data_IF_860154015799
#
_entry.id   IF_860154015799
#
_cell.length_a   1.000
_cell.length_b   1.000
_cell.length_c   1.000
_cell.angle_alpha   90.00
_cell.angle_beta   90.00
_cell.angle_gamma   90.00
#
_symmetry.space_group_name_H-M   'P 1'
#
loop_
_entity.id
_entity.type
_entity.pdbx_description
1 polymer ?
#
# COMPACT_ATOMS: atom_id res chain seq x y z
N UNK A 1 -43.38 -93.86 -21.06
CA UNK A 1 -43.92 -94.46 -22.11
C UNK A 1 -43.97 -96.14 -22.53
N UNK A 2 -42.74 -96.54 -21.61
CA UNK A 2 -42.07 -98.14 -21.56
C UNK A 2 -43.25 -99.20 -20.39
N UNK A 3 -44.10 -98.54 -19.71
CA UNK A 3 -44.38 -99.16 -18.67
C UNK A 3 -45.86 -99.86 -19.59
N UNK A 4 -46.30 -98.93 -20.20
CA UNK A 4 -47.60 -99.19 -20.70
C UNK A 4 -47.38 -100.48 -21.64
N UNK A 5 -46.35 -100.64 -22.38
CA UNK A 5 -46.71 -101.66 -23.66
C UNK A 5 -46.29 -103.17 -22.98
N UNK A 6 -45.53 -102.80 -21.90
CA UNK A 6 -45.26 -104.68 -20.94
C UNK A 6 -46.95 -105.23 -20.29
N UNK A 7 -47.58 -104.15 -20.01
CA UNK A 7 -48.86 -105.18 -19.34
C UNK A 7 -49.60 -105.59 -20.50
N UNK A 8 -49.86 -104.75 -21.79
CA UNK A 8 -50.29 -105.20 -22.85
C UNK A 8 -50.17 -106.58 -23.20
N UNK A 9 -48.87 -106.91 -23.39
CA UNK A 9 -48.22 -107.82 -24.40
C UNK A 9 -48.53 -109.48 -22.69
N UNK A 10 -48.60 -108.90 -21.53
CA UNK A 10 -49.32 -110.10 -20.46
C UNK A 10 -50.46 -110.35 -20.61
N UNK A 11 -51.23 -109.16 -20.75
CA UNK A 11 -53.00 -109.46 -21.24
C UNK A 11 -52.89 -110.36 -22.19
N UNK A 12 -52.49 -110.45 -23.77
CA UNK A 12 -53.21 -110.64 -24.61
C UNK A 12 -52.34 -112.03 -24.75
N UNK A 13 -51.29 -112.85 -23.73
CA UNK A 13 -50.55 -113.66 -24.01
C UNK A 13 -51.61 -114.68 -22.54
N UNK A 14 -52.42 -114.43 -21.56
CA UNK A 14 -53.70 -114.82 -21.14
C UNK A 14 -54.51 -115.02 -21.34
N UNK A 15 -54.92 -114.42 -22.53
CA UNK A 15 -56.40 -114.58 -23.46
C UNK A 15 -56.40 -115.67 -24.34
N UNK A 16 -54.80 -115.86 -24.95
CA UNK A 16 -54.54 -117.18 -25.36
C UNK A 16 -54.59 -118.43 -25.28
N UNK A 17 -54.09 -118.45 -23.60
CA UNK A 17 -53.90 -119.51 -22.61
C UNK A 17 -55.33 -120.13 -22.49
N UNK A 18 -56.26 -119.17 -22.67
CA UNK A 18 -57.71 -119.65 -21.81
C UNK A 18 -58.60 -120.27 -22.99
N UNK A 19 -58.23 -119.81 -24.62
CA UNK A 19 -59.15 -120.51 -25.64
C UNK A 19 -58.58 -121.93 -26.18
N UNK A 20 -56.88 -121.83 -25.40
CA UNK A 20 -56.66 -123.53 -25.99
C UNK A 20 -56.97 -124.67 -24.98
N UNK A 21 -57.91 -124.61 -24.15
CA UNK A 21 -58.14 -125.47 -22.86
C UNK A 21 -59.94 -126.22 -23.33
N UNK A 22 -60.59 -125.72 -24.45
CA UNK A 22 -62.18 -125.54 -24.65
C UNK A 22 -62.23 -126.29 -26.11
N UNK A 23 -61.02 -127.47 -26.71
CA UNK A 23 -62.29 -128.30 -27.82
C UNK A 23 -61.55 -129.45 -26.94
N UNK A 24 -62.28 -129.94 -26.66
CA UNK A 24 -62.43 -131.35 -26.36
C UNK A 24 -63.53 -131.74 -27.30
N UNK A 25 -64.45 -133.15 -27.34
CA UNK A 25 -64.10 -134.36 -28.26
C UNK A 25 -65.58 -134.44 -28.65
N UNK A 26 -65.75 -135.13 -29.82
CA UNK A 26 -66.95 -136.28 -30.31
C UNK A 26 -66.29 -137.09 -31.46
N UNK A 27 -66.08 -137.99 -31.04
CA UNK A 27 -67.16 -139.30 -30.74
C UNK A 27 -67.80 -139.73 -32.35
N UNK A 28 -67.53 -141.14 -32.74
CA UNK A 28 -68.66 -141.82 -33.29
C UNK A 28 -68.06 -143.11 -33.74
N UNK A 29 -68.02 -144.27 -33.64
CA UNK A 29 -69.31 -145.33 -33.12
C UNK A 29 -69.84 -146.33 -34.44
N UNK A 30 -70.38 -147.21 -34.15
CA UNK A 30 -71.09 -148.54 -34.58
C UNK A 30 -70.43 -149.05 -35.56
N UNK A 31 -70.44 -150.68 -36.23
CA UNK A 31 -71.81 -151.23 -35.11
C UNK A 31 -70.88 -152.86 -35.04
N UNK A 32 -71.51 -154.03 -34.43
CA UNK A 32 -72.16 -154.94 -34.60
C UNK A 32 -71.81 -155.58 -35.79
N UNK A 33 -71.23 -157.19 -35.96
CA UNK A 33 -72.60 -158.17 -35.74
C UNK A 33 -71.79 -159.74 -35.24
N UNK A 34 -72.33 -160.24 -34.63
CA UNK A 34 -72.18 -161.76 -34.38
C UNK A 34 -71.26 -162.33 -35.20
N UNK A 35 -70.65 -163.75 -34.30
CA UNK A 35 -71.05 -165.06 -34.42
C UNK A 35 -69.74 -165.81 -34.68
N UNK A 36 -69.64 -166.58 -33.72
CA UNK A 36 -68.88 -167.83 -33.75
C UNK A 36 -67.39 -167.64 -33.49
N UNK A 37 -67.30 -168.13 -32.06
CA UNK A 37 -65.78 -168.47 -31.63
C UNK A 37 -64.81 -169.14 -31.93
N UNK A 38 -63.98 -168.69 -33.11
CA UNK A 38 -62.70 -168.99 -33.15
C UNK A 38 -61.50 -169.44 -32.15
N UNK A 39 -60.23 -170.05 -32.15
CA UNK A 39 -59.58 -169.95 -31.18
C UNK A 39 -59.00 -169.28 -30.92
N UNK A 40 -58.05 -169.48 -29.81
CA UNK A 40 -57.63 -167.96 -28.69
C UNK A 40 -56.06 -167.37 -29.52
N UNK A 41 -56.07 -167.49 -30.73
CA UNK A 41 -54.82 -167.24 -31.64
C UNK A 41 -55.02 -166.21 -32.43
N UNK A 42 -56.86 -165.76 -32.38
CA UNK A 42 -56.87 -164.91 -32.91
C UNK A 42 -57.27 -163.46 -32.69
N UNK A 43 -57.77 -163.62 -30.92
CA UNK A 43 -57.51 -162.76 -30.08
C UNK A 43 -56.45 -161.97 -29.89
N UNK A 44 -55.40 -162.86 -29.52
CA UNK A 44 -54.27 -162.43 -29.57
C UNK A 44 -53.73 -161.88 -30.49
N UNK A 45 -54.14 -161.95 -31.95
CA UNK A 45 -53.67 -161.02 -32.79
C UNK A 45 -54.42 -160.08 -33.09
N UNK A 46 -55.67 -160.34 -32.56
CA UNK A 46 -56.48 -158.71 -32.61
C UNK A 46 -56.31 -157.83 -31.96
N UNK A 47 -55.45 -158.22 -30.52
CA UNK A 47 -55.60 -157.28 -29.32
C UNK A 47 -53.88 -157.07 -29.89
N UNK A 48 -52.97 -157.85 -30.87
CA UNK A 48 -51.70 -157.30 -31.10
C UNK A 48 -52.01 -156.22 -31.99
N UNK A 49 -52.94 -156.59 -33.32
CA UNK A 49 -52.79 -155.73 -34.12
C UNK A 49 -53.76 -154.16 -33.77
N UNK A 50 -54.29 -154.47 -33.05
CA UNK A 50 -54.98 -152.73 -31.96
C UNK A 50 -53.66 -152.22 -31.46
N UNK A 51 -53.17 -152.74 -30.91
CA UNK A 51 -51.89 -152.45 -29.88
C UNK A 51 -50.68 -152.04 -31.11
N UNK A 52 -50.50 -152.73 -32.38
CA UNK A 52 -49.86 -151.97 -32.97
C UNK A 52 -49.97 -150.56 -34.35
N UNK A 53 -51.42 -150.34 -34.12
CA UNK A 53 -52.56 -149.44 -34.78
C UNK A 53 -52.16 -148.41 -33.72
N UNK A 54 -52.23 -148.69 -32.63
CA UNK A 54 -52.01 -147.41 -31.56
C UNK A 54 -50.55 -146.53 -31.82
N UNK A 55 -49.79 -147.94 -31.38
CA UNK A 55 -48.37 -147.49 -31.30
C UNK A 55 -47.84 -147.00 -32.63
N UNK A 56 -48.12 -147.13 -34.12
CA UNK A 56 -47.54 -146.30 -35.40
C UNK A 56 -48.55 -145.36 -34.96
N UNK A 57 -49.79 -144.69 -34.76
CA UNK A 57 -50.61 -143.72 -34.75
C UNK A 57 -49.38 -142.68 -33.50
N UNK A 58 -49.01 -143.25 -32.35
CA UNK A 58 -48.42 -142.81 -31.47
C UNK A 58 -47.07 -142.21 -31.97
N UNK A 59 -46.17 -143.23 -33.19
CA UNK A 59 -45.15 -142.72 -33.73
C UNK A 59 -45.34 -141.72 -34.78
N UNK A 60 -46.48 -141.64 -35.73
CA UNK A 60 -46.86 -140.74 -36.73
C UNK A 60 -47.03 -139.43 -35.70
N UNK A 61 -47.32 -139.06 -34.76
CA UNK A 61 -47.85 -138.26 -34.06
C UNK A 61 -46.71 -137.54 -33.12
N UNK A 62 -45.80 -138.85 -32.93
CA UNK A 62 -44.62 -138.17 -32.28
C UNK A 62 -43.36 -137.57 -34.19
N UNK A 63 -43.69 -138.14 -35.07
CA UNK A 63 -42.71 -137.39 -36.29
C UNK A 63 -43.49 -136.06 -36.26
N UNK A 64 -45.01 -136.14 -36.31
CA UNK A 64 -46.03 -134.73 -36.29
C UNK A 64 -44.59 -133.72 -34.95
N UNK A 65 -44.59 -133.86 -34.36
CA UNK A 65 -44.03 -133.53 -33.31
C UNK A 65 -43.22 -132.47 -33.16
N UNK A 66 -42.44 -133.87 -33.63
CA UNK A 66 -40.66 -133.71 -34.20
C UNK A 66 -40.92 -132.52 -35.21
N UNK A 67 -41.33 -132.90 -36.32
CA UNK A 67 -41.15 -131.67 -37.68
C UNK A 67 -41.82 -130.41 -36.67
N UNK A 68 -42.68 -130.34 -35.88
CA UNK A 68 -43.07 -129.12 -35.31
C UNK A 68 -42.22 -128.57 -34.49
N UNK A 69 -41.47 -129.38 -34.03
CA UNK A 69 -40.25 -129.11 -33.57
C UNK A 69 -38.94 -128.28 -34.09
N UNK A 70 -39.32 -128.66 -34.61
CA UNK A 70 -37.70 -129.08 -35.82
C UNK A 70 -37.72 -127.40 -36.81
N UNK A 71 -39.15 -127.33 -37.04
CA UNK A 71 -39.99 -126.02 -37.85
C UNK A 71 -39.19 -124.92 -36.95
N UNK A 72 -40.11 -124.54 -35.53
CA UNK A 72 -40.16 -123.84 -34.41
C UNK A 72 -38.17 -123.55 -34.24
N UNK A 73 -37.60 -124.25 -33.74
CA UNK A 73 -36.08 -124.55 -33.85
C UNK A 73 -35.20 -123.87 -35.10
N UNK A 74 -36.00 -124.07 -36.43
CA UNK A 74 -35.70 -123.18 -37.46
C UNK A 74 -35.62 -121.77 -37.76
N UNK A 75 -37.41 -121.54 -37.39
CA UNK A 75 -37.64 -120.12 -36.98
C UNK A 75 -36.83 -119.35 -35.80
N UNK A 76 -36.86 -120.03 -34.39
CA UNK A 76 -36.24 -119.88 -33.36
C UNK A 76 -34.96 -119.13 -33.85
N UNK A 77 -34.03 -120.13 -34.69
CA UNK A 77 -31.99 -119.79 -35.14
C UNK A 77 -32.72 -118.44 -36.30
N UNK A 78 -33.26 -118.28 -37.10
CA UNK A 78 -33.24 -117.30 -38.05
C UNK A 78 -33.56 -116.05 -36.93
N UNK A 79 -35.03 -115.91 -36.20
CA UNK A 79 -34.56 -114.88 -35.11
C UNK A 79 -33.33 -114.56 -34.03
N UNK A 80 -32.78 -115.46 -33.86
CA UNK A 80 -31.96 -115.24 -32.89
C UNK A 80 -30.57 -114.74 -34.17
N UNK A 81 -30.79 -114.75 -35.05
CA UNK A 81 -29.33 -114.27 -36.00
C UNK A 81 -29.79 -113.41 -36.57
N UNK A 82 -31.33 -112.82 -36.88
CA UNK A 82 -31.72 -111.30 -36.70
C UNK A 82 -31.23 -110.14 -35.75
N UNK A 83 -31.66 -110.92 -34.43
CA UNK A 83 -31.45 -110.11 -33.36
C UNK A 83 -29.93 -110.30 -33.00
N UNK A 84 -29.10 -110.81 -33.69
CA UNK A 84 -27.87 -110.91 -32.91
C UNK A 84 -27.24 -109.78 -33.87
N UNK A 85 -27.51 -109.63 -35.41
CA UNK A 85 -27.14 -108.43 -36.19
C UNK A 85 -27.52 -107.21 -36.03
N UNK A 86 -28.55 -107.46 -35.26
CA UNK A 86 -28.98 -105.80 -34.64
C UNK A 86 -28.35 -105.55 -33.67
N UNK A 87 -27.72 -106.10 -32.63
CA UNK A 87 -27.13 -105.95 -31.39
C UNK A 87 -25.66 -105.98 -31.75
N UNK A 88 -24.79 -106.07 -33.49
CA UNK A 88 -23.63 -106.03 -33.56
C UNK A 88 -23.86 -104.62 -34.26
N UNK A 89 -25.04 -103.78 -34.65
CA UNK A 89 -25.22 -102.94 -35.17
C UNK A 89 -25.32 -101.85 -34.32
N UNK A 90 -25.90 -102.29 -33.43
CA UNK A 90 -26.29 -101.42 -32.08
C UNK A 90 -25.22 -101.16 -31.24
N UNK A 91 -24.21 -102.39 -31.18
CA UNK A 91 -22.85 -102.03 -30.78
C UNK A 91 -22.01 -100.93 -31.00
N UNK A 92 -22.12 -101.17 -32.17
CA UNK A 92 -21.15 -99.75 -33.43
C UNK A 92 -21.66 -98.66 -33.14
N UNK A 93 -22.69 -98.11 -33.34
CA UNK A 93 -23.51 -96.88 -32.62
C UNK A 93 -23.20 -96.48 -31.21
N UNK A 94 -23.02 -97.34 -30.03
CA UNK A 94 -22.38 -96.97 -28.93
C UNK A 94 -21.10 -96.55 -28.84
N UNK A 95 -20.12 -97.69 -29.55
CA UNK A 95 -19.03 -97.18 -29.50
C UNK A 95 -18.58 -95.98 -30.44
N UNK A 96 -19.61 -95.68 -31.43
CA UNK A 96 -19.42 -94.14 -32.23
C UNK A 96 -20.07 -93.24 -30.94
N UNK A 97 -20.71 -93.39 -30.36
CA UNK A 97 -21.72 -92.42 -29.72
C UNK A 97 -20.76 -91.87 -28.35
N UNK A 98 -20.00 -93.05 -28.25
CA UNK A 98 -18.69 -93.31 -26.76
C UNK A 98 -17.93 -92.30 -26.79
N UNK A 99 -17.35 -92.58 -28.21
CA UNK A 99 -16.07 -91.87 -28.71
C UNK A 99 -16.58 -90.05 -28.72
N UNK A 100 -17.51 -89.82 -29.39
CA UNK A 100 -17.42 -88.97 -29.84
C UNK A 100 -18.12 -87.73 -28.44
N UNK A 101 -18.42 -88.33 -27.25
CA UNK A 101 -18.85 -87.72 -25.64
C UNK A 101 -17.35 -87.83 -25.21
N UNK A 102 -16.55 -88.95 -25.41
CA UNK A 102 -15.30 -88.56 -24.78
C UNK A 102 -14.77 -87.24 -25.44
N UNK A 103 -14.54 -87.01 -26.93
CA UNK A 103 -14.11 -86.18 -27.91
C UNK A 103 -14.80 -84.71 -27.18
N UNK A 104 -16.23 -84.76 -27.22
CA UNK A 104 -16.71 -83.20 -26.39
C UNK A 104 -16.70 -83.42 -25.05
N UNK A 105 -16.26 -84.11 -24.25
CA UNK A 105 -15.79 -84.21 -22.59
C UNK A 105 -13.95 -83.19 -23.30
N UNK A 106 -13.23 -83.95 -23.72
CA UNK A 106 -12.08 -82.92 -23.66
C UNK A 106 -12.04 -81.79 -24.50
N UNK A 107 -13.02 -81.49 -25.21
CA UNK A 107 -13.19 -79.81 -25.30
C UNK A 107 -13.80 -79.18 -24.12
N UNK A 108 -14.78 -79.66 -23.82
CA UNK A 108 -15.46 -78.51 -22.82
C UNK A 108 -14.28 -78.12 -21.08
N UNK A 109 -13.72 -79.41 -21.35
CA UNK A 109 -12.55 -78.86 -20.42
C UNK A 109 -11.19 -78.24 -20.86
N UNK A 110 -10.80 -78.51 -21.89
CA UNK A 110 -10.22 -77.43 -22.82
C UNK A 110 -10.76 -75.93 -23.05
N UNK A 111 -12.10 -75.66 -22.78
CA UNK A 111 -12.61 -74.62 -22.80
C UNK A 111 -12.61 -74.30 -21.44
N UNK A 112 -13.36 -74.51 -20.65
CA UNK A 112 -13.10 -74.12 -19.23
C UNK A 112 -11.91 -73.90 -18.64
N UNK A 113 -10.66 -74.08 -18.85
CA UNK A 113 -8.96 -74.29 -19.24
C UNK A 113 -8.71 -72.87 -19.30
N UNK A 114 -9.44 -72.71 -20.47
CA UNK A 114 -9.04 -71.35 -21.74
C UNK A 114 -9.84 -70.60 -20.86
N UNK A 115 -10.92 -70.41 -20.49
CA UNK A 115 -11.85 -69.16 -20.20
C UNK A 115 -11.27 -69.32 -18.45
N UNK A 116 -10.88 -70.15 -17.67
CA UNK A 116 -10.51 -70.00 -16.46
C UNK A 116 -9.10 -69.16 -16.54
N UNK A 117 -8.22 -69.17 -17.58
CA UNK A 117 -7.04 -68.76 -17.25
C UNK A 117 -7.11 -67.24 -18.48
N UNK A 118 -7.94 -66.73 -19.35
CA UNK A 118 -8.66 -65.59 -19.30
C UNK A 118 -9.01 -64.78 -18.69
N UNK A 119 -9.93 -65.02 -17.86
CA UNK A 119 -10.23 -64.77 -16.18
C UNK A 119 -9.30 -63.86 -15.12
N UNK A 120 -8.53 -65.04 -15.26
CA UNK A 120 -7.40 -64.66 -14.36
C UNK A 120 -6.39 -63.60 -14.94
N UNK A 121 -5.92 -63.61 -16.16
CA UNK A 121 -5.67 -63.02 -16.85
C UNK A 121 -5.94 -61.14 -16.97
N UNK A 122 -7.09 -61.61 -16.93
CA UNK A 122 -8.17 -59.88 -17.10
C UNK A 122 -8.14 -59.53 -15.75
N UNK A 123 -8.37 -60.57 -14.77
CA UNK A 123 -8.39 -59.89 -13.61
C UNK A 123 -6.96 -59.27 -13.33
N UNK A 124 -5.89 -59.90 -13.19
CA UNK A 124 -4.42 -59.32 -13.22
C UNK A 124 -4.61 -58.56 -13.66
N UNK A 125 -5.03 -57.78 -15.15
CA UNK A 125 -4.93 -56.75 -16.03
C UNK A 125 -5.38 -55.39 -14.73
N UNK A 126 -7.03 -55.73 -14.13
CA UNK A 126 -8.12 -55.11 -13.85
C UNK A 126 -6.86 -54.54 -12.62
N UNK A 127 -6.71 -56.19 -12.02
CA UNK A 127 -5.70 -55.23 -10.46
C UNK A 127 -4.82 -54.55 -10.65
N UNK A 128 -3.80 -54.86 -11.31
CA UNK A 128 -2.28 -53.63 -12.24
C UNK A 128 -3.17 -52.47 -12.37
N UNK A 129 -4.30 -51.87 -13.39
CA UNK A 129 -4.48 -50.77 -13.66
C UNK A 129 -5.40 -50.26 -12.02
N UNK A 130 -6.37 -51.28 -11.55
CA UNK A 130 -6.83 -50.16 -10.23
C UNK A 130 -5.92 -50.21 -9.24
N UNK A 131 -4.09 -50.60 -8.80
CA UNK A 131 -3.33 -50.09 -8.24
C UNK A 131 -2.92 -48.84 -8.88
N UNK A 132 -2.29 -48.72 -10.18
CA UNK A 132 -1.99 -47.79 -10.66
C UNK A 132 -2.93 -46.51 -10.70
N UNK A 133 -4.00 -47.05 -10.72
CA UNK A 133 -5.27 -45.90 -10.61
C UNK A 133 -5.31 -45.19 -9.15
N UNK A 134 -5.35 -46.07 -8.03
CA UNK A 134 -4.85 -45.53 -6.47
C UNK A 134 -4.06 -44.72 -6.68
N UNK A 135 -2.64 -45.52 -7.06
CA UNK A 135 -1.62 -44.53 -6.47
C UNK A 135 -1.21 -42.90 -7.32
N UNK A 136 -2.11 -42.58 -8.10
CA UNK A 136 -2.12 -41.79 -9.38
C UNK A 136 -2.84 -40.93 -8.33
N UNK A 137 -4.11 -41.34 -7.80
CA UNK A 137 -5.07 -40.68 -7.14
C UNK A 137 -4.77 -39.87 -5.89
N UNK A 138 -3.51 -41.13 -5.12
CA UNK A 138 -2.84 -40.80 -3.55
C UNK A 138 -1.75 -39.43 -4.02
N UNK A 139 -1.10 -39.29 -5.25
CA UNK A 139 -0.54 -38.29 -5.64
C UNK A 139 -1.38 -36.84 -5.86
N UNK A 140 -2.72 -37.15 -6.55
CA UNK A 140 -3.34 -35.94 -7.14
C UNK A 140 -4.08 -35.32 -5.58
N UNK A 141 -3.94 -36.40 -4.42
CA UNK A 141 -4.58 -35.88 -3.10
C UNK A 141 -3.42 -35.06 -2.46
N UNK A 142 -2.00 -35.73 -2.44
CA UNK A 142 -1.09 -34.56 -1.91
C UNK A 142 -0.97 -33.42 -2.45
N UNK A 143 -0.67 -33.14 -3.92
CA UNK A 143 -0.70 -32.47 -4.65
C UNK A 143 -1.93 -31.43 -4.40
N UNK A 144 -3.24 -31.56 -4.31
CA UNK A 144 -3.82 -30.80 -3.86
C UNK A 144 -3.73 -30.21 -2.15
N UNK A 145 -3.39 -31.08 -1.27
CA UNK A 145 -2.91 -30.76 -0.16
C UNK A 145 -1.86 -29.69 -0.05
N UNK A 146 -1.20 -29.69 -0.66
CA UNK A 146 0.34 -28.79 -0.87
C UNK A 146 -0.32 -27.64 -1.63
N UNK A 147 -0.95 -27.57 -2.53
CA UNK A 147 -1.53 -26.23 -3.11
C UNK A 147 -2.17 -25.61 -2.68
N UNK A 148 -3.17 -26.49 -1.51
CA UNK A 148 -3.87 -25.40 -0.89
C UNK A 148 -2.75 -24.72 0.40
N UNK A 149 -2.01 -25.82 0.63
CA UNK A 149 -1.38 -24.98 1.84
C UNK A 149 -0.56 -23.87 0.91
N UNK A 150 -0.12 -23.44 0.27
CA UNK A 150 0.46 -22.61 -1.06
C UNK A 150 -0.24 -21.53 -0.90
N UNK A 151 -1.64 -21.96 -1.48
CA UNK A 151 -2.93 -20.86 -1.69
C UNK A 151 -2.83 -20.43 -0.55
N UNK A 152 -2.79 -20.78 0.54
CA UNK A 152 -3.36 -20.17 1.87
C UNK A 152 -2.09 -19.15 1.88
N UNK A 153 -1.30 -19.48 1.92
CA UNK A 153 0.10 -19.01 2.17
C UNK A 153 0.53 -17.69 1.49
N UNK A 154 -0.08 -17.88 0.27
CA UNK A 154 0.09 -16.37 -0.90
C UNK A 154 -0.96 -15.60 -0.70
N UNK A 155 -2.09 -16.38 -0.03
CA UNK A 155 -3.13 -15.02 0.36
C UNK A 155 -3.20 -14.57 1.32
N UNK A 156 -2.28 -14.80 2.29
CA UNK A 156 -2.18 -13.97 3.70
C UNK A 156 -1.20 -13.36 3.32
N UNK A 157 0.17 -13.49 2.51
CA UNK A 157 1.38 -12.80 1.97
C UNK A 157 0.11 -11.16 1.15
N UNK A 158 -1.05 -11.93 0.43
CA UNK A 158 -1.55 -11.01 -0.20
C UNK A 158 -2.16 -9.70 0.22
N UNK A 159 -2.56 -11.02 1.29
CA UNK A 159 -3.63 -9.29 2.32
C UNK A 159 -2.66 -8.69 3.34
N UNK A 160 -1.32 -9.14 3.53
CA UNK A 160 -0.38 -8.04 4.02
C UNK A 160 0.13 -7.01 3.39
N UNK A 161 0.34 -8.04 1.90
CA UNK A 161 0.85 -6.35 0.99
C UNK A 161 -0.78 -5.90 0.70
N UNK A 162 -1.92 -5.85 0.56
CA UNK A 162 -2.50 -4.84 0.81
C UNK A 162 -2.75 -3.72 1.96
N UNK A 163 -2.54 -4.26 3.14
CA UNK A 163 -2.68 -3.37 4.28
C UNK A 163 -1.23 -2.44 4.34
N UNK A 164 -0.30 -2.85 3.48
CA UNK A 164 0.84 -1.88 3.55
C UNK A 164 0.64 -0.95 2.15
N UNK A 165 -0.54 -1.45 1.30
CA UNK A 165 -0.41 -0.61 0.13
C UNK A 165 -1.35 0.95 0.84
N UNK A 166 -2.92 0.19 1.23
CA UNK A 166 -3.51 1.21 2.30
C UNK A 166 -2.97 2.23 2.76
N UNK A 167 -1.69 1.43 4.03
CA UNK A 167 -1.28 2.41 5.05
C UNK A 167 -0.79 3.60 4.21
N UNK A 168 0.38 3.13 3.01
CA UNK A 168 1.22 4.40 2.15
C UNK A 168 0.26 5.02 1.02
N UNK A 169 -1.36 4.23 0.96
CA UNK A 169 -2.20 5.42 0.45
C UNK A 169 -2.53 6.86 1.52
N UNK A 170 -2.79 6.23 2.72
CA UNK A 170 -3.00 7.26 3.28
C UNK A 170 -2.10 8.09 4.19
N UNK A 171 -0.32 7.63 4.02
CA UNK A 171 0.43 8.62 4.10
C UNK A 171 -0.03 9.67 2.61
N UNK A 172 -0.12 9.04 1.55
CA UNK A 172 0.43 9.56 0.47
C UNK A 172 -1.01 10.74 0.54
N UNK A 173 -2.07 10.96 0.59
CA UNK A 173 -3.21 11.30 1.09
C UNK A 173 -2.69 12.65 2.26
N UNK A 174 -2.35 12.02 3.33
CA UNK A 174 -2.06 13.02 4.37
C UNK A 174 -0.62 13.82 3.57
N UNK A 175 0.23 13.34 2.69
CA UNK A 175 1.35 14.07 2.16
C UNK A 175 0.48 15.64 1.18
N UNK A 176 -0.29 14.67 0.54
CA UNK A 176 -0.97 15.48 -0.54
C UNK A 176 -1.80 16.82 -0.09
N UNK A 177 -2.25 16.65 1.48
CA UNK A 177 -2.87 17.71 2.46
C UNK A 177 -2.09 18.73 2.96
N UNK A 178 -1.01 17.96 3.47
CA UNK A 178 -0.06 18.88 4.07
C UNK A 178 0.05 19.81 2.05
N UNK A 179 0.89 19.23 1.14
CA UNK A 179 1.76 20.11 0.37
C UNK A 179 0.32 20.83 -0.16
N UNK A 180 -0.81 21.11 -0.38
CA UNK A 180 -2.04 21.74 -0.61
C UNK A 180 -1.96 22.66 0.22
N UNK A 181 -1.83 22.51 1.04
CA UNK A 181 -2.04 23.48 2.28
C UNK A 181 -0.36 24.77 2.65
N UNK A 182 0.45 24.39 2.82
CA UNK A 182 1.98 24.70 2.00
C UNK A 182 1.99 25.32 1.28
N UNK A 183 1.10 25.15 -0.58
CA UNK A 183 1.06 26.19 -1.41
C UNK A 183 -0.09 27.13 -1.38
N UNK A 184 -1.18 27.05 -0.73
CA UNK A 184 -2.21 28.13 0.33
C UNK A 184 -1.73 29.16 0.87
N UNK A 185 -0.51 28.50 1.87
CA UNK A 185 0.23 29.58 2.56
C UNK A 185 1.47 30.06 1.86
N UNK A 186 2.39 29.72 1.06
CA UNK A 186 2.96 30.39 0.09
C UNK A 186 2.34 31.04 -0.86
N UNK A 187 1.01 30.98 -1.15
CA UNK A 187 0.34 32.05 -2.10
C UNK A 187 0.36 33.29 -1.61
N UNK A 188 -0.31 32.74 -0.14
CA UNK A 188 -1.16 33.99 0.84
C UNK A 188 0.09 35.17 1.29
N UNK A 189 1.39 34.66 1.18
CA UNK A 189 2.45 35.39 1.81
C UNK A 189 3.63 35.84 0.01
N UNK A 190 3.34 35.18 -0.73
CA UNK A 190 3.39 36.03 -1.74
C UNK A 190 2.88 37.35 -2.26
N UNK A 191 0.91 36.89 -2.12
CA UNK A 191 0.34 38.01 -2.17
C UNK A 191 0.59 39.27 -1.34
N UNK A 192 0.69 38.80 0.12
CA UNK A 192 1.27 39.78 0.80
C UNK A 192 2.60 40.57 0.77
N UNK A 193 3.82 39.70 0.02
CA UNK A 193 4.70 40.36 -0.07
C UNK A 193 4.57 41.57 -1.40
N UNK A 194 3.94 41.00 -2.24
CA UNK A 194 3.55 42.03 -3.30
C UNK A 194 2.86 43.06 -3.12
N UNK A 195 1.66 43.13 -2.42
CA UNK A 195 1.21 44.33 -1.95
C UNK A 195 2.31 45.24 -0.83
N UNK A 196 3.51 44.35 -0.23
CA UNK A 196 4.35 45.10 0.46
C UNK A 196 5.43 46.10 -0.65
N UNK A 197 5.36 44.87 -1.73
CA UNK A 197 6.18 45.70 -2.48
C UNK A 197 5.59 47.30 -2.85
N UNK A 198 4.24 46.97 -3.81
CA UNK A 198 3.71 47.60 -4.24
C UNK A 198 3.78 49.05 -3.01
N UNK A 199 3.44 48.86 -1.86
CA UNK A 199 3.56 49.88 -0.83
C UNK A 199 5.05 50.58 -0.42
N UNK A 200 6.04 49.64 -1.10
CA UNK A 200 7.10 50.35 -1.12
C UNK A 200 7.61 51.12 -1.74
N UNK A 201 7.20 50.53 -3.35
CA UNK A 201 6.94 51.22 -4.41
C UNK A 201 6.56 52.82 -4.72
N UNK A 202 5.42 52.76 -3.98
CA UNK A 202 4.66 53.82 -3.84
C UNK A 202 5.24 54.76 -2.91
N UNK A 203 5.75 54.26 -1.86
CA UNK A 203 6.63 55.55 -0.71
C UNK A 203 7.78 55.80 -0.94
N UNK A 204 8.55 55.12 -2.02
CA UNK A 204 9.56 55.41 -2.77
C UNK A 204 9.33 56.45 -3.49
N UNK A 205 8.09 56.26 -4.40
CA UNK A 205 7.46 57.55 -5.37
C UNK A 205 7.33 58.72 -4.48
N UNK A 206 6.78 58.63 -3.55
CA UNK A 206 5.92 59.83 -2.14
C UNK A 206 7.38 60.25 -1.80
N UNK A 207 8.35 59.37 -1.35
CA UNK A 207 9.82 59.70 -0.78
C UNK A 207 10.26 60.80 -1.98
N UNK A 208 10.89 60.21 -2.84
CA UNK A 208 11.21 60.82 -4.22
C UNK A 208 10.63 62.70 -4.89
N UNK A 209 9.44 62.18 -4.81
CA UNK A 209 8.73 63.35 -5.07
C UNK A 209 8.72 64.34 -3.90
N UNK A 210 8.31 64.13 -2.57
CA UNK A 210 8.81 64.51 -1.27
C UNK A 210 10.06 65.38 -1.38
N UNK A 211 11.20 64.45 -1.77
CA UNK A 211 13.10 65.09 -1.93
C UNK A 211 12.62 66.32 -2.88
N UNK A 212 12.15 66.37 -3.85
CA UNK A 212 12.30 67.09 -5.27
C UNK A 212 11.12 68.60 -4.39
N UNK A 213 9.86 68.48 -3.96
CA UNK A 213 9.66 69.47 -3.45
C UNK A 213 10.69 69.80 -2.35
N UNK A 214 11.07 69.62 -1.63
CA UNK A 214 11.77 69.51 -0.65
C UNK A 214 12.90 70.58 -1.06
N UNK A 215 13.32 69.98 -1.94
CA UNK A 215 14.38 70.64 -2.92
C UNK A 215 14.25 72.10 -3.73
N UNK A 216 13.16 71.75 -3.88
CA UNK A 216 13.18 73.69 -4.56
C UNK A 216 12.20 74.49 -3.25
N UNK A 217 12.25 73.96 -1.98
CA UNK A 217 11.73 75.05 -1.39
C UNK A 217 13.27 75.30 -0.31
N UNK A 218 14.08 74.07 -0.39
CA UNK A 218 15.00 74.79 0.15
C UNK A 218 16.45 75.09 -0.21
N UNK A 219 16.16 75.18 -1.90
CA UNK A 219 16.88 75.90 -2.92
C UNK A 219 16.64 77.24 -2.97
N UNK A 220 16.02 78.05 -1.84
CA UNK A 220 15.60 79.17 -1.97
C UNK A 220 15.54 79.58 -0.62
N UNK A 221 16.01 78.51 0.15
CA UNK A 221 16.30 79.59 1.82
C UNK A 221 17.59 78.74 2.16
N UNK A 222 18.56 77.60 1.74
CA UNK A 222 19.91 77.46 2.27
C UNK A 222 20.61 78.44 1.54
N UNK A 223 21.95 78.95 1.87
CA UNK A 223 22.72 79.97 1.76
C UNK A 223 23.38 79.20 0.61
N UNK A 224 24.06 79.48 -0.62
CA UNK A 224 24.36 79.07 -1.49
C UNK A 224 25.81 78.39 -1.02
N UNK A 225 26.31 78.47 -0.20
CA UNK A 225 27.61 78.08 0.13
C UNK A 225 27.27 76.61 1.19
N UNK A 226 26.58 76.35 1.67
CA UNK A 226 25.84 75.45 3.09
C UNK A 226 25.31 74.29 1.69
N UNK A 227 24.56 74.50 1.21
CA UNK A 227 24.37 73.86 -0.28
C UNK A 227 25.37 73.32 -1.16
N UNK A 228 26.65 73.88 -1.26
CA UNK A 228 28.07 73.39 -1.89
C UNK A 228 28.13 72.88 -1.12
N UNK A 229 28.68 72.85 0.38
CA UNK A 229 28.97 71.84 1.40
C UNK A 229 28.48 71.14 1.35
N UNK A 230 27.31 70.49 2.05
CA UNK A 230 26.30 69.25 2.05
C UNK A 230 26.78 68.55 0.44
N UNK A 231 26.22 69.04 -0.98
CA UNK A 231 26.73 68.51 -2.02
C UNK A 231 28.23 68.09 -1.84
N UNK A 232 29.31 68.68 -1.15
CA UNK A 232 30.55 68.12 -1.59
C UNK A 232 30.69 67.28 -0.74
N UNK A 233 30.66 67.19 0.89
CA UNK A 233 30.28 66.12 2.02
C UNK A 233 29.83 64.99 1.27
N UNK A 234 28.66 64.74 0.74
CA UNK A 234 27.70 63.36 0.47
C UNK A 234 28.68 63.32 -0.82
N UNK A 235 29.10 63.75 -1.85
CA UNK A 235 29.65 63.56 -3.09
C UNK A 235 31.21 62.71 -2.75
N UNK A 236 31.85 63.37 -1.78
CA UNK A 236 32.94 62.46 -0.91
C UNK A 236 32.61 61.31 -0.12
N UNK A 237 31.85 61.24 0.08
CA UNK A 237 31.18 59.90 1.09
C UNK A 237 30.55 58.76 0.11
N UNK A 238 30.00 59.17 -0.93
CA UNK A 238 29.28 58.38 -1.83
C UNK A 238 30.58 57.70 -2.86
N UNK A 239 31.78 58.47 -2.94
CA UNK A 239 32.77 58.16 -3.85
C UNK A 239 33.79 57.17 -3.00
N UNK A 240 33.96 57.66 -1.54
CA UNK A 240 34.12 56.39 -0.26
C UNK A 240 33.45 55.02 -0.22
N UNK A 241 32.03 55.42 -0.62
CA UNK A 241 31.44 54.12 -0.38
C UNK A 241 31.21 53.33 -1.44
N UNK A 242 31.97 53.99 -2.92
CA UNK A 242 32.12 53.41 -3.93
C UNK A 242 33.19 52.56 -4.14
N UNK A 243 33.99 53.19 -3.54
CA UNK A 243 35.68 52.66 -3.38
C UNK A 243 35.91 51.61 -2.72
N UNK A 244 35.42 51.80 -1.76
CA UNK A 244 35.61 50.80 -0.68
C UNK A 244 34.33 49.91 0.40
N UNK A 245 33.92 50.97 0.41
CA UNK A 245 32.49 50.18 0.77
C UNK A 245 31.47 49.17 0.31
N UNK A 246 31.35 49.20 -1.16
CA UNK A 246 30.39 48.30 -1.53
C UNK A 246 30.93 47.17 -2.19
N UNK A 247 32.97 47.36 -2.38
CA UNK A 247 33.10 46.23 -2.61
C UNK A 247 33.96 45.19 -1.70
N UNK A 248 34.23 46.08 -0.89
CA UNK A 248 34.14 44.78 0.42
C UNK A 248 32.49 44.08 1.08
N UNK A 249 31.89 44.87 0.69
CA UNK A 249 29.81 43.96 1.13
C UNK A 249 30.28 43.34 0.15
N UNK A 250 30.62 43.13 -1.41
CA UNK A 250 29.99 42.52 -2.44
C UNK A 250 31.42 41.16 -2.37
N UNK A 251 32.40 41.50 -1.54
CA UNK A 251 33.57 40.43 -1.27
C UNK A 251 32.84 39.67 0.40
N UNK A 252 32.28 40.24 1.05
CA UNK A 252 31.39 39.45 2.15
C UNK A 252 30.80 38.63 1.35
N UNK A 253 29.70 39.05 1.23
CA UNK A 253 28.48 38.27 0.20
C UNK A 253 29.23 36.89 -0.33
N UNK A 254 29.85 37.78 -1.56
CA UNK A 254 30.91 36.41 -2.45
C UNK A 254 31.53 35.33 -1.61
N UNK A 255 32.03 35.96 -0.38
CA UNK A 255 32.52 34.79 0.27
C UNK A 255 31.76 33.70 1.09
N UNK A 256 30.65 35.02 2.14
CA UNK A 256 29.99 33.86 2.53
C UNK A 256 28.91 33.11 2.16
N UNK A 257 29.16 33.17 0.34
CA UNK A 257 28.19 32.06 -0.30
C UNK A 257 29.07 30.85 -0.80
N UNK A 258 30.32 31.42 -0.95
CA UNK A 258 31.49 30.46 -1.47
C UNK A 258 31.49 29.37 -0.49
N UNK A 259 31.63 29.92 1.21
CA UNK A 259 32.23 29.39 2.61
C UNK A 259 30.83 28.31 3.01
N UNK A 260 29.09 28.96 2.65
CA UNK A 260 28.13 28.10 3.02
C UNK A 260 28.33 27.01 1.97
N UNK A 261 29.43 26.97 1.01
CA UNK A 261 29.25 25.53 -0.18
C UNK A 261 30.09 24.96 0.56
N UNK A 262 31.26 25.43 0.57
CA UNK A 262 32.36 24.04 1.75
C UNK A 262 31.99 23.84 2.74
N UNK A 263 31.69 24.44 3.93
CA UNK A 263 30.76 24.61 4.98
C UNK A 263 29.66 23.35 4.84
N UNK A 264 28.84 23.33 3.95
CA UNK A 264 28.04 22.03 3.55
C UNK A 264 29.07 20.65 3.90
N UNK A 265 30.11 20.77 3.05
CA UNK A 265 30.92 19.00 3.36
C UNK A 265 31.62 19.27 4.04
N UNK A 266 32.28 19.98 5.02
CA UNK A 266 32.61 20.13 6.20
C UNK A 266 31.75 19.96 7.58
N UNK A 267 30.61 20.65 7.72
CA UNK A 267 29.92 20.36 8.48
C UNK A 267 29.14 19.28 8.23
N UNK A 268 29.02 18.65 7.58
CA UNK A 268 28.51 17.00 7.89
C UNK A 268 28.58 16.42 8.72
N UNK A 269 29.58 15.58 9.47
CA UNK A 269 29.79 15.19 10.14
C UNK A 269 29.51 16.10 11.30
N UNK A 270 29.98 17.03 11.74
CA UNK A 270 29.67 18.13 12.93
C UNK A 270 28.44 18.34 12.80
N UNK A 271 27.41 18.15 11.78
CA UNK A 271 26.12 19.42 11.55
C UNK A 271 25.25 17.83 12.18
N UNK A 272 25.86 16.26 11.30
CA UNK A 272 25.08 15.11 12.11
C UNK A 272 25.17 14.97 13.60
N UNK A 273 26.64 15.46 14.20
CA UNK A 273 26.59 15.25 15.81
C UNK A 273 25.90 16.06 16.48
N UNK A 274 26.06 17.62 16.09
CA UNK A 274 25.16 18.45 16.77
C UNK A 274 23.65 18.31 16.84
N UNK A 275 22.83 17.50 15.34
CA UNK A 275 21.57 16.74 15.41
C UNK A 275 21.33 15.96 16.30
N UNK A 276 22.20 14.82 16.59
CA UNK A 276 22.09 13.62 17.55
C UNK A 276 22.31 14.27 18.98
N UNK A 277 22.99 15.04 19.51
CA UNK A 277 23.45 15.70 20.63
C UNK A 277 23.05 16.68 21.02
N UNK A 278 22.64 17.99 20.74
CA UNK A 278 22.95 19.00 20.43
C UNK A 278 21.75 19.41 20.48
N UNK A 279 20.50 18.68 19.21
CA UNK A 279 19.26 19.18 18.80
C UNK A 279 18.13 18.57 19.86
N UNK A 280 17.88 17.77 20.90
CA UNK A 280 17.27 16.99 21.65
C UNK A 280 17.23 18.47 22.44
N UNK A 281 18.77 18.68 23.08
CA UNK A 281 18.73 19.35 24.24
C UNK A 281 18.25 20.67 24.12
N UNK A 282 18.87 21.51 22.96
CA UNK A 282 18.51 22.78 22.28
C UNK A 282 16.92 22.80 22.30
N UNK A 283 15.93 21.72 21.83
CA UNK A 283 14.93 21.59 21.69
C UNK A 283 13.91 21.65 23.13
N UNK A 284 14.82 21.33 23.59
CA UNK A 284 13.88 20.86 25.23
C UNK A 284 14.19 22.36 25.88
N UNK A 285 15.21 23.28 25.87
CA UNK A 285 15.91 24.10 26.10
C UNK A 285 15.00 24.94 25.63
N UNK A 286 14.56 24.88 23.99
CA UNK A 286 13.71 26.24 23.20
C UNK A 286 12.06 26.39 23.85
N UNK A 287 11.91 24.64 24.32
CA UNK A 287 10.01 24.33 24.33
C UNK A 287 10.05 25.41 25.88
N UNK A 288 10.82 24.93 26.94
CA UNK A 288 10.84 25.62 28.05
C UNK A 288 11.24 27.12 27.92
N UNK A 289 12.24 27.47 27.14
CA UNK A 289 12.73 29.45 26.75
C UNK A 289 11.35 29.78 25.95
N UNK A 290 10.59 28.79 25.07
CA UNK A 290 9.22 29.13 25.10
C UNK A 290 7.93 29.33 25.62
N UNK A 291 8.17 28.18 26.71
CA UNK A 291 6.92 28.43 27.25
C UNK A 291 7.22 29.62 28.31
N UNK A 292 8.09 29.86 28.63
CA UNK A 292 8.55 31.45 29.89
C UNK A 292 8.44 32.67 28.88
N UNK A 293 8.98 32.40 27.57
CA UNK A 293 8.66 33.69 26.57
C UNK A 293 7.48 34.02 26.24
N UNK A 294 6.61 33.23 25.96
CA UNK A 294 5.07 32.90 25.26
C UNK A 294 4.17 34.39 25.64
N UNK A 295 4.19 33.91 27.11
CA UNK A 295 3.17 34.97 27.83
C UNK A 295 3.70 36.62 27.49
N UNK A 296 5.23 36.85 27.86
CA UNK A 296 5.87 37.80 27.08
C UNK A 296 5.72 38.64 26.35
N UNK A 297 6.19 37.60 25.17
CA UNK A 297 6.06 38.03 24.06
C UNK A 297 4.39 38.35 23.41
N UNK A 298 3.47 37.98 23.62
CA UNK A 298 2.17 37.96 23.26
C UNK A 298 1.31 38.83 24.32
N UNK A 299 1.80 39.31 25.69
CA UNK A 299 1.45 40.70 26.06
C UNK A 299 2.63 41.88 25.38
N UNK A 300 3.45 41.72 25.15
CA UNK A 300 4.15 42.87 24.18
C UNK A 300 3.38 43.03 23.13
N UNK A 301 2.98 42.46 22.12
CA UNK A 301 2.48 42.18 21.12
C UNK A 301 1.37 43.01 20.87
N UNK A 302 0.56 42.49 21.76
CA UNK A 302 -1.09 43.10 22.29
C UNK A 302 -0.93 44.30 22.50
N UNK A 303 0.13 44.53 23.98
CA UNK A 303 0.08 45.99 23.90
C UNK A 303 1.16 47.24 23.18
N UNK A 304 1.96 46.49 22.31
CA UNK A 304 2.13 47.15 20.99
C UNK A 304 0.88 47.49 20.24
N UNK A 305 0.12 46.35 19.72
CA UNK A 305 -1.05 46.83 18.84
C UNK A 305 -1.89 47.66 19.10
N UNK A 306 -2.18 47.56 20.48
CA UNK A 306 -3.27 48.14 21.36
C UNK A 306 -2.73 49.63 21.02
N UNK A 307 -1.21 49.88 21.65
CA UNK A 307 -0.90 51.19 21.33
C UNK A 307 -1.04 51.67 20.04
N UNK A 308 -0.76 51.12 19.10
CA UNK A 308 -0.40 51.54 17.82
C UNK A 308 -1.84 51.75 16.93
N UNK A 309 -3.25 50.87 16.96
CA UNK A 309 -4.45 51.00 16.62
C UNK A 309 -4.82 52.67 17.44
N UNK A 310 -4.69 52.97 18.80
CA UNK A 310 -5.02 54.09 20.04
C UNK A 310 -4.46 54.83 19.15
N UNK A 311 -3.11 55.15 18.89
CA UNK A 311 -2.29 56.32 17.91
C UNK A 311 -3.10 56.56 16.82
N UNK A 312 -3.32 55.60 16.35
CA UNK A 312 -3.72 55.38 14.44
C UNK A 312 -5.06 56.17 14.63
N UNK A 313 -6.17 55.56 15.34
CA UNK A 313 -7.46 56.10 15.33
C UNK A 313 -7.64 57.94 16.10
N UNK A 314 -6.66 58.08 17.02
CA UNK A 314 -6.52 59.42 17.58
C UNK A 314 -5.98 60.04 16.64
N UNK A 315 -4.98 59.85 15.79
CA UNK A 315 -4.65 60.44 14.75
C UNK A 315 -5.01 61.22 13.47
N UNK A 316 -6.03 60.11 13.06
CA UNK A 316 -6.48 60.20 11.40
C UNK A 316 -7.57 60.86 11.82
N UNK A 317 -9.01 61.39 12.74
CA UNK A 317 -9.62 62.41 12.51
C UNK A 317 -8.96 64.01 12.28
N UNK A 318 -7.40 63.97 13.01
CA UNK A 318 -7.09 65.58 13.07
C UNK A 318 -6.27 65.68 11.68
N UNK A 319 -5.88 64.12 11.45
CA UNK A 319 -4.77 64.32 10.07
C UNK A 319 -5.58 64.83 8.72
N UNK A 320 -7.10 64.18 8.85
CA UNK A 320 -8.35 64.66 7.52
C UNK A 320 -8.54 65.98 7.76
N UNK A 321 -8.58 66.76 9.06
CA UNK A 321 -9.17 68.11 9.53
C UNK A 321 -8.14 69.24 8.88
N UNK A 322 -7.01 68.28 9.23
CA UNK A 322 -5.67 69.46 9.01
C UNK A 322 -5.53 69.42 7.62
N UNK A 323 -5.31 68.14 6.79
CA UNK A 323 -5.41 68.51 5.56
C UNK A 323 -6.29 69.16 4.79
N UNK A 324 -7.73 69.55 4.71
CA UNK A 324 -8.56 70.57 4.44
C UNK A 324 -8.53 71.75 4.94
N UNK A 325 -8.24 71.55 6.21
CA UNK A 325 -7.96 73.35 6.43
C UNK A 325 -6.65 73.98 6.00
N UNK A 326 -5.92 73.77 6.17
CA UNK A 326 -4.14 74.24 5.83
C UNK A 326 -3.78 74.92 4.39
N UNK A 327 -4.31 73.77 3.40
CA UNK A 327 -4.11 74.20 1.88
C UNK A 327 -4.42 75.64 1.52
N UNK A 328 -5.64 76.27 2.44
CA UNK A 328 -5.80 77.33 1.40
C UNK A 328 -5.09 78.58 2.92
N UNK A 329 -4.80 78.23 3.68
CA UNK A 329 -4.15 79.09 4.82
C UNK A 329 -2.94 78.93 4.64
N UNK A 330 -1.97 77.81 3.74
CA UNK A 330 -0.89 77.73 3.47
C UNK A 330 -0.58 78.80 2.49
N UNK A 331 -0.92 78.92 1.34
CA UNK A 331 -0.81 79.88 -0.07
C UNK A 331 -1.46 81.22 0.64
N UNK A 332 -2.14 81.61 1.21
CA UNK A 332 -2.31 82.96 1.77
C UNK A 332 -0.96 83.36 2.87
N UNK A 333 -0.23 82.68 3.52
CA UNK A 333 0.45 82.76 4.65
C UNK A 333 1.47 83.12 4.08
N UNK A 334 1.77 82.00 2.75
CA UNK A 334 3.26 82.35 1.86
C UNK A 334 2.78 83.68 1.01
N UNK A 335 2.04 83.94 0.81
CA UNK A 335 1.76 85.42 -0.09
C UNK A 335 1.95 86.42 0.85
N UNK A 336 1.38 86.78 1.98
CA UNK A 336 2.03 87.46 3.27
C UNK A 336 3.30 87.49 4.39
N UNK A 337 3.93 86.73 3.95
CA UNK A 337 5.03 86.63 4.67
C UNK A 337 6.41 86.47 4.08
N UNK A 338 5.77 86.36 2.52
CA UNK A 338 7.00 86.62 1.41
C UNK A 338 7.98 88.36 1.54
N UNK A 339 7.16 88.75 1.58
CA UNK A 339 8.05 90.28 1.80
C UNK A 339 8.20 90.98 2.77
N UNK A 340 7.57 89.96 3.79
CA UNK A 340 8.26 90.30 5.95
C UNK A 340 9.46 89.63 5.62
N UNK A 341 9.51 88.29 5.26
CA UNK A 341 11.18 87.41 5.39
C UNK A 341 11.94 87.95 4.49
N UNK A 342 11.43 88.82 3.35
CA UNK A 342 12.83 88.91 2.34
C UNK A 342 13.03 90.49 3.32
N UNK A 343 12.29 91.32 3.94
CA UNK A 343 13.07 92.63 4.13
C UNK A 343 13.78 91.95 6.24
N UNK A 344 13.40 91.22 6.72
CA UNK A 344 13.77 90.80 7.41
C UNK A 344 15.44 89.87 6.98
N UNK A 345 15.24 89.28 5.87
CA UNK A 345 16.84 88.96 5.61
C UNK A 345 17.32 90.27 5.53
N UNK A 346 16.66 90.99 4.70
CA UNK A 346 17.94 91.87 4.03
C UNK A 346 18.15 92.80 5.46
N UNK A 347 17.36 93.60 6.45
CA UNK A 347 17.50 93.80 8.08
C UNK A 347 18.80 93.05 8.85
N UNK A 348 18.85 92.35 8.25
CA UNK A 348 19.70 90.79 9.33
C UNK A 348 21.03 90.64 9.00
N UNK A 349 20.79 90.42 7.46
CA UNK A 349 22.61 90.59 6.88
C UNK A 349 23.39 91.33 7.84
N UNK A 350 23.42 92.10 8.02
CA UNK A 350 24.25 92.85 8.48
C UNK A 350 25.07 92.30 9.80
N UNK A 351 24.08 91.80 10.62
CA UNK A 351 24.27 91.41 11.78
C UNK A 351 24.41 90.11 11.85
N UNK A 352 24.27 88.92 11.13
CA UNK A 352 24.70 87.96 10.76
C UNK A 352 25.83 87.69 10.46
N UNK A 353 26.34 89.04 9.73
CA UNK A 353 28.23 89.17 9.10
C UNK A 353 28.75 89.36 10.45
N UNK A 354 28.19 90.30 11.33
CA UNK A 354 28.88 90.96 12.63
C UNK A 354 29.11 89.64 13.55
N UNK A 355 28.17 88.73 13.77
CA UNK A 355 27.98 87.76 14.52
C UNK A 355 29.09 86.73 14.11
N UNK A 356 29.00 86.16 12.54
CA UNK A 356 30.26 85.64 11.75
C UNK A 356 31.62 86.14 12.29
N UNK A 357 31.92 87.23 11.93
CA UNK A 357 32.97 87.66 12.30
C UNK A 357 33.24 87.56 13.63
N UNK A 358 32.34 87.69 14.78
CA UNK A 358 32.86 87.72 16.55
C UNK A 358 33.23 86.25 16.32
N UNK A 359 32.28 85.21 16.09
CA UNK A 359 32.55 83.58 16.11
C UNK A 359 33.94 83.21 15.35
N UNK A 360 34.26 83.90 14.23
CA UNK A 360 35.51 83.14 13.41
C UNK A 360 36.60 82.75 14.62
N UNK A 361 37.53 83.13 15.26
CA UNK A 361 38.29 82.63 16.34
C UNK A 361 37.72 81.57 17.49
N UNK A 362 36.23 81.70 17.92
CA UNK A 362 36.31 79.96 17.94
C UNK A 362 35.85 79.44 17.14
N UNK A 363 35.56 79.43 16.25
CA UNK A 363 35.30 78.44 14.81
C UNK A 363 37.00 78.08 14.60
N UNK A 364 37.47 78.59 14.58
CA UNK A 364 39.31 78.22 14.21
C UNK A 364 39.69 77.64 15.71
N UNK A 365 39.39 77.52 16.85
CA UNK A 365 39.67 77.37 18.41
C UNK A 365 38.90 75.68 18.10
N UNK A 366 37.42 75.37 17.50
CA UNK A 366 36.88 74.62 17.71
C UNK A 366 37.52 73.35 16.76
N UNK A 367 38.01 74.42 15.53
CA UNK A 367 38.60 73.09 14.43
C UNK A 367 39.95 72.65 14.92
N UNK A 368 40.68 73.76 15.47
CA UNK A 368 42.19 73.10 16.36
C UNK A 368 42.00 72.06 17.30
N UNK A 369 40.91 72.37 18.31
CA UNK A 369 40.42 71.07 19.20
C UNK A 369 40.23 69.57 18.27
N UNK A 370 38.82 69.84 17.58
CA UNK A 370 38.88 68.96 16.62
C UNK A 370 39.74 68.51 15.67
N UNK A 371 40.66 68.93 15.10
CA UNK A 371 42.14 68.58 14.68
C UNK A 371 42.69 67.51 15.80
N UNK A 372 43.19 67.67 16.44
CA UNK A 372 43.98 67.32 17.58
C UNK A 372 43.28 66.05 18.28
N UNK A 373 41.89 66.32 18.17
CA UNK A 373 40.72 64.99 18.71
C UNK A 373 40.74 63.97 17.62
N UNK A 374 40.93 64.71 16.33
CA UNK A 374 41.11 63.47 15.20
C UNK A 374 42.09 62.80 15.14
N UNK A 375 43.42 63.11 15.13
CA UNK A 375 44.95 62.98 15.36
C UNK A 375 45.26 61.71 16.60
N UNK A 376 44.76 62.32 18.30
CA UNK A 376 44.37 61.64 18.93
C UNK A 376 43.63 60.12 18.55
N UNK A 377 42.50 60.46 18.24
CA UNK A 377 41.40 59.19 17.53
C UNK A 377 42.51 58.45 16.51
N UNK A 378 43.13 58.52 15.77
CA UNK A 378 43.99 58.16 14.61
C UNK A 378 44.73 57.40 15.14
N UNK A 379 45.82 57.92 16.26
CA UNK A 379 46.64 57.02 16.87
C UNK A 379 46.20 56.04 17.86
N UNK A 380 45.03 56.52 18.15
CA UNK A 380 44.23 55.14 19.30
C UNK A 380 43.96 54.23 18.26
N UNK A 381 43.22 54.12 17.18
CA UNK A 381 42.86 53.44 16.44
C UNK A 381 43.68 52.82 15.77
N UNK A 382 44.96 53.54 15.25
CA UNK A 382 46.54 52.42 15.33
C UNK A 382 47.03 51.53 15.91
N UNK A 383 47.13 52.18 17.32
CA UNK A 383 47.24 50.74 18.29
C UNK A 383 46.09 50.16 18.85
N UNK A 384 44.59 50.20 18.62
CA UNK A 384 43.49 49.36 19.19
C UNK A 384 44.07 48.35 17.91
N UNK A 385 44.42 48.75 16.45
CA UNK A 385 44.59 48.01 15.29
C UNK A 385 45.90 47.04 15.88
N UNK A 386 47.15 47.62 16.24
CA UNK A 386 48.31 46.26 16.29
C UNK A 386 47.58 45.65 17.65
N UNK A 387 46.69 45.93 18.78
CA UNK A 387 47.00 45.00 19.64
C UNK A 387 45.70 44.03 18.94
N UNK A 388 44.16 44.44 18.21
CA UNK A 388 43.67 43.09 17.86
C UNK A 388 44.14 41.94 16.67
N UNK A 389 45.30 43.22 16.10
CA UNK A 389 45.75 42.14 15.31
C UNK A 389 47.09 41.18 15.93
N UNK A 390 47.69 41.56 17.01
CA UNK A 390 48.42 40.73 17.55
C UNK A 390 47.25 39.29 18.52
N UNK A 391 46.48 39.73 19.16
CA UNK A 391 45.27 39.19 19.99
C UNK A 391 44.74 37.83 18.42
N UNK A 392 43.76 38.31 17.80
CA UNK A 392 43.89 37.68 16.69
C UNK A 392 45.10 36.44 15.91
N UNK A 393 46.27 36.93 15.53
CA UNK A 393 47.28 36.01 15.36
C UNK A 393 47.64 35.13 16.56
N UNK A 394 47.23 35.06 17.99
CA UNK A 394 47.63 34.40 18.76
C UNK A 394 46.72 33.26 18.82
N UNK A 395 45.70 32.94 18.61
CA UNK A 395 44.38 32.31 18.41
C UNK A 395 44.70 31.73 17.07
N UNK A 396 44.70 29.91 16.78
CA UNK A 396 44.80 29.08 15.38
C UNK A 396 43.32 29.48 15.10
N UNK A 397 41.69 29.57 15.67
CA UNK A 397 40.85 29.36 15.14
C UNK A 397 40.52 31.45 14.57
N UNK A 398 40.75 32.62 15.19
CA UNK A 398 41.33 33.68 14.60
C UNK A 398 41.95 33.82 13.45
N UNK A 399 43.23 33.55 13.66
CA UNK A 399 44.18 33.42 12.65
C UNK A 399 43.81 33.72 11.37
N UNK A 400 42.91 32.80 10.63
CA UNK A 400 42.32 33.00 9.45
C UNK A 400 41.28 34.16 9.38
N UNK A 401 40.73 34.88 10.29
CA UNK A 401 40.05 36.17 9.97
C UNK A 401 40.56 37.36 9.88
N UNK A 402 42.05 37.25 10.14
CA UNK A 402 42.93 38.67 10.45
C UNK A 402 43.08 39.18 8.92
N UNK A 403 42.30 39.92 9.06
CA UNK A 403 42.35 40.63 7.57
C UNK A 403 42.39 42.05 7.93
N UNK A 404 43.05 43.17 7.25
CA UNK A 404 43.13 44.26 7.84
C UNK A 404 41.59 45.11 7.80
N UNK A 405 41.24 45.01 7.21
CA UNK A 405 39.45 45.55 7.19
C UNK A 405 38.89 44.96 8.46
N UNK A 406 38.63 43.62 8.78
CA UNK A 406 38.39 43.27 10.29
C UNK A 406 38.76 44.10 11.45
N UNK A 407 39.97 43.84 11.29
CA UNK A 407 41.16 44.49 12.70
C UNK A 407 40.65 46.25 12.36
N UNK A 408 40.51 46.83 11.09
CA UNK A 408 40.14 47.92 11.24
C UNK A 408 38.31 48.23 12.13
N UNK A 409 37.90 47.25 11.60
CA UNK A 409 36.43 47.55 12.03
C UNK A 409 36.17 47.11 13.09
N UNK A 410 36.78 46.29 13.98
CA UNK A 410 37.16 46.25 15.06
C UNK A 410 37.25 47.38 16.01
N UNK A 411 38.88 47.65 15.67
CA UNK A 411 39.08 48.92 16.40
C UNK A 411 38.04 49.94 16.10
N UNK A 412 37.94 49.99 15.20
CA UNK A 412 36.45 51.46 15.26
C UNK A 412 35.43 51.27 16.15
N UNK A 413 34.89 49.92 15.99
CA UNK A 413 34.10 49.51 17.06
C UNK A 413 34.60 49.99 18.40
N UNK A 414 35.43 49.64 19.27
CA UNK A 414 36.07 49.93 20.07
C UNK A 414 36.25 51.15 20.58
N UNK A 415 36.54 52.43 19.40
CA UNK A 415 36.44 53.96 19.76
C UNK A 415 35.20 54.42 19.47
N UNK A 416 34.18 53.87 18.93
CA UNK A 416 32.65 54.09 19.20
C UNK A 416 32.00 54.20 20.18
N UNK A 417 32.34 52.94 21.58
CA UNK A 417 31.85 52.61 22.35
C UNK A 417 31.53 53.45 23.19
N UNK A 418 33.23 54.46 24.07
CA UNK A 418 32.81 55.46 24.91
C UNK A 418 32.04 56.37 24.57
N UNK A 419 31.77 56.91 23.14
CA UNK A 419 30.71 57.66 22.76
C UNK A 419 29.69 57.35 22.80
N UNK A 420 28.97 55.93 22.65
CA UNK A 420 27.69 55.28 22.82
C UNK A 420 27.08 55.17 24.22
N UNK A 421 28.12 54.91 25.08
CA UNK A 421 28.24 54.82 27.09
C UNK A 421 27.83 56.79 27.27
N UNK A 422 28.62 57.49 26.43
CA UNK A 422 28.38 58.93 26.80
C UNK A 422 27.48 59.47 26.78
N UNK A 423 26.93 58.95 25.27
CA UNK A 423 25.40 59.47 24.96
C UNK A 423 24.28 58.34 25.33
N UNK A 424 24.23 57.71 25.41
CA UNK A 424 23.39 56.91 26.68
C UNK A 424 23.03 57.01 28.24
N UNK A 425 24.24 57.39 29.03
CA UNK A 425 23.97 58.48 30.19
C UNK A 425 23.73 59.80 29.75
N UNK A 426 24.19 60.79 28.80
CA UNK A 426 23.60 62.30 28.65
C UNK A 426 22.44 62.28 28.47
N UNK A 427 21.47 61.22 27.59
CA UNK A 427 20.23 61.10 27.64
C UNK A 427 19.60 60.48 28.53
N UNK A 428 20.02 59.93 29.34
CA UNK A 428 19.45 58.86 30.38
C UNK A 428 19.34 59.99 31.70
N UNK A 429 20.02 61.17 32.10
CA UNK A 429 20.20 61.92 33.22
C UNK A 429 19.76 63.49 32.57
N UNK A 430 19.67 64.26 31.25
CA UNK A 430 18.82 64.92 30.97
C UNK A 430 17.81 64.72 29.78
N UNK A 431 17.54 63.73 29.53
CA UNK A 431 16.13 62.98 29.04
C UNK A 431 15.20 62.45 30.49
N UNK A 432 14.47 63.00 31.45
CA UNK A 432 13.61 63.32 32.51
C UNK A 432 12.40 62.67 31.73
N UNK A 433 12.31 61.56 31.78
CA UNK A 433 11.15 60.35 31.18
C UNK A 433 10.29 61.26 32.24
N UNK A 434 9.39 62.03 31.37
CA UNK A 434 7.55 62.46 31.78
C UNK A 434 6.91 61.42 32.60
N UNK A 435 7.04 61.40 33.80
CA UNK A 435 6.29 60.58 34.29
C UNK A 435 4.94 60.96 34.24
N UNK A 436 4.05 60.65 33.46
CA UNK A 436 2.17 60.19 33.17
C UNK A 436 1.81 60.75 34.32
N UNK A 437 1.58 61.96 34.47
CA UNK A 437 0.56 62.52 35.07
C UNK A 437 -0.61 62.33 35.23
N UNK A 438 -0.94 60.91 35.77
CA UNK A 438 -2.39 60.55 36.10
C UNK A 438 -2.87 61.83 36.34
N UNK A 439 -4.74 61.83 35.89
CA UNK A 439 -5.36 63.12 35.84
C UNK A 439 -5.86 62.58 37.41
N UNK A 440 -5.04 63.83 38.13
CA UNK A 440 -5.98 63.16 39.38
C UNK A 440 -7.42 64.60 39.24
N UNK A 441 -8.18 63.54 38.96
CA UNK A 441 -9.89 64.39 39.17
C UNK A 441 -9.96 64.62 40.54
N UNK A 442 -9.94 65.93 40.72
CA UNK A 442 -10.32 66.91 42.16
C UNK A 442 -11.26 67.75 41.40
N UNK A 443 -12.33 67.61 41.56
CA UNK A 443 -13.87 67.85 41.52
C UNK A 443 -14.22 68.66 43.49
N UNK A 444 -13.96 69.89 42.88
CA UNK A 444 -14.25 70.63 44.09
C UNK A 444 -14.93 71.79 43.76
N UNK A 445 -15.58 71.84 43.11
CA UNK A 445 -16.90 72.91 43.52
C UNK A 445 -16.95 73.59 45.03
N UNK A 446 -16.24 74.42 45.24
CA UNK A 446 -16.59 75.33 45.83
C UNK A 446 -16.48 77.03 45.14
N UNK A 447 -17.61 77.67 45.43
CA UNK A 447 -17.98 79.09 45.13
C UNK A 447 -17.83 80.01 46.25
N UNK A 448 -18.28 81.47 45.80
CA UNK A 448 -18.10 82.50 46.79
C UNK A 448 -16.99 82.88 46.72
N UNK A 449 -16.82 83.80 45.46
CA UNK A 449 -17.25 85.77 46.17
C UNK A 449 -16.54 86.27 46.84
N UNK A 450 -15.25 86.88 46.67
CA UNK A 450 -15.22 88.18 47.60
C UNK A 450 -14.60 89.07 46.46
N UNK A 451 -15.55 90.08 46.38
CA UNK A 451 -15.37 91.50 46.20
C UNK A 451 -14.02 92.54 45.71
N UNK A 452 -14.09 93.26 44.40
CA UNK A 452 -13.75 94.24 44.27
C UNK A 452 -13.11 94.94 45.35
N UNK A 453 -11.47 95.38 45.58
CA UNK A 453 -11.58 96.32 46.21
C UNK A 453 -10.79 97.57 45.48
N UNK A 454 -11.76 98.22 45.74
CA UNK A 454 -11.46 100.07 45.23
C UNK A 454 -10.24 100.29 45.99
N UNK A 455 -8.82 100.71 45.53
CA UNK A 455 -8.14 101.42 46.21
C UNK A 455 -9.00 102.55 45.95
N UNK A 456 -9.28 103.89 46.97
CA UNK A 456 -9.00 104.96 47.51
C UNK A 456 -7.70 106.03 47.20
N UNK A 457 -7.75 107.30 47.77
CA UNK A 457 -6.45 108.27 48.14
C UNK A 457 -5.49 107.84 48.37
N UNK A 458 -4.75 108.66 47.49
CA UNK A 458 -4.40 109.90 48.12
C UNK A 458 -4.03 110.60 46.36
#
# INVERSE_FOLDING_TARGET
MWIASRLFLAAAALLMAVLLLVAGPVAAQDAAVEGVAPPAEEIAANARAKEAAVLAAELVQLRAKISALESRIAEQNLEFKTKNDAIETLNMIVKEKSQKIATMQNEVTSLEAKGSLAAEEQASKANALAIELKKQTEKLKKDITEQKIKKAALEARAGNADKKVQELNMKLEKLQRTSSDQKRRIQKTEHALKAAEEELMKAQLETTTKVKQLREVHGAWLPPWLATHAARSMEVMSNHWNEHGKPAFDSFLQKASEKTVQTKKWAEPHLETAKTKWMPVAKEKWVTLKKHAKPYVQMVSEKSLEAYQTSSDFVRPHLVNAHQVVDPYFQEAKKLSKPYVDQIATATKPHVEKVRTALKPYTERARHVYGQFLETATTYHQQAQATISDYLHRHEFTKQFVTKELVWYLASALLVTPFFVLYTLLTETFCTKKKKKTPRSSNTNHGHRRHKRRHADK
#
